data_IF_337652959636
#
_entry.id   IF_337652959636
#
_cell.length_a   1.000
_cell.length_b   1.000
_cell.length_c   1.000
_cell.angle_alpha   90.00
_cell.angle_beta   90.00
_cell.angle_gamma   90.00
#
_symmetry.space_group_name_H-M   'P 1'
#
loop_
_entity.id
_entity.type
_entity.pdbx_description
1 polymer ?
#
# COMPACT_ATOMS: atom_id res chain seq x y z
N UNK A 1 -33.93 4.02 30.36
CA UNK A 1 -34.08 5.02 29.96
C UNK A 1 -34.99 5.04 28.39
N UNK A 2 -36.19 5.92 28.85
CA UNK A 2 -36.96 5.83 27.77
C UNK A 2 -36.81 6.61 26.60
N UNK A 3 -36.70 6.42 25.27
CA UNK A 3 -36.41 6.93 23.90
C UNK A 3 -38.24 7.57 24.34
N UNK A 4 -37.66 9.22 23.98
CA UNK A 4 -39.03 10.36 24.00
C UNK A 4 -39.25 10.18 22.41
N UNK A 5 -39.75 9.60 21.47
CA UNK A 5 -40.52 9.51 20.45
C UNK A 5 -40.85 10.95 19.95
N UNK A 6 -39.53 11.44 19.16
CA UNK A 6 -39.90 12.78 18.18
C UNK A 6 -40.58 12.32 17.55
N UNK A 7 -41.53 12.77 16.75
CA UNK A 7 -42.08 12.61 15.34
C UNK A 7 -42.06 13.46 14.74
N UNK A 8 -40.76 13.78 14.50
CA UNK A 8 -40.03 15.42 13.01
C UNK A 8 -41.40 14.73 11.89
N UNK A 9 -42.41 15.84 11.89
CA UNK A 9 -43.72 15.74 10.59
C UNK A 9 -42.71 16.37 9.76
N UNK A 10 -41.71 15.97 8.81
CA UNK A 10 -41.55 16.75 7.50
C UNK A 10 -42.58 16.40 6.64
N UNK A 11 -43.02 17.79 7.04
CA UNK A 11 -44.17 18.44 6.15
C UNK A 11 -43.98 18.86 5.07
N UNK A 12 -44.70 18.27 3.93
CA UNK A 12 -44.83 19.26 2.21
C UNK A 12 -43.63 18.17 1.48
N UNK A 13 -44.71 17.29 0.34
CA UNK A 13 -44.20 16.56 -0.31
C UNK A 13 -43.53 17.80 -1.50
N UNK A 14 -42.37 18.39 -1.71
CA UNK A 14 -41.79 18.86 -2.53
C UNK A 14 -41.36 17.86 -3.63
N UNK A 15 -42.20 17.01 -4.56
CA UNK A 15 -42.02 16.17 -5.49
C UNK A 15 -41.12 17.16 -6.67
N UNK A 16 -40.43 17.64 -6.28
CA UNK A 16 -38.91 18.23 -7.13
C UNK A 16 -37.92 16.86 -7.51
N UNK A 17 -37.79 16.03 -7.60
CA UNK A 17 -36.39 15.61 -7.80
C UNK A 17 -35.77 16.61 -7.83
N UNK A 18 -35.01 16.91 -6.59
CA UNK A 18 -33.46 17.64 -6.33
C UNK A 18 -32.38 16.65 -7.01
N UNK A 19 -32.03 17.82 -8.33
CA UNK A 19 -30.87 16.79 -9.07
C UNK A 19 -29.78 16.53 -8.29
N UNK A 20 -29.85 15.36 -7.11
CA UNK A 20 -29.13 14.82 -6.42
C UNK A 20 -28.22 13.93 -7.23
N UNK A 21 -27.00 14.42 -7.77
CA UNK A 21 -26.08 13.34 -8.39
C UNK A 21 -24.94 13.06 -7.09
N UNK A 22 -25.19 11.56 -7.24
CA UNK A 22 -24.61 11.00 -6.20
C UNK A 22 -23.08 10.91 -6.71
N UNK A 23 -22.29 11.24 -5.35
CA UNK A 23 -21.01 11.35 -4.90
C UNK A 23 -20.20 9.81 -5.69
N UNK A 24 -19.15 9.76 -6.38
CA UNK A 24 -17.89 8.66 -7.26
C UNK A 24 -18.40 7.59 -5.57
N UNK A 25 -18.05 8.34 -4.76
CA UNK A 25 -18.08 7.28 -2.93
C UNK A 25 -19.87 6.06 -3.25
N UNK A 26 -20.51 6.88 -3.56
CA UNK A 26 -22.17 6.18 -3.43
C UNK A 26 -22.34 5.54 -4.39
N UNK A 27 -21.67 5.14 -5.67
CA UNK A 27 -21.61 4.75 -6.99
C UNK A 27 -21.16 3.28 -7.00
N UNK A 28 -22.19 2.30 -7.43
CA UNK A 28 -21.47 1.00 -8.35
C UNK A 28 -20.74 1.16 -8.87
N UNK A 29 -19.48 0.36 -8.65
CA UNK A 29 -17.97 0.12 -9.47
C UNK A 29 -18.17 -0.11 -11.05
N UNK A 30 -19.29 -0.88 -11.52
CA UNK A 30 -19.38 -0.86 -12.99
C UNK A 30 -19.38 0.87 -13.20
N UNK A 31 -20.30 1.52 -12.56
CA UNK A 31 -20.62 3.08 -12.99
C UNK A 31 -19.74 3.62 -12.82
N UNK A 32 -18.99 3.44 -12.44
CA UNK A 32 -17.23 4.38 -12.40
C UNK A 32 -16.79 4.10 -13.61
N UNK A 33 -16.00 3.05 -14.10
CA UNK A 33 -15.62 2.23 -15.13
C UNK A 33 -15.98 2.93 -16.41
N UNK A 34 -17.73 2.91 -16.14
CA UNK A 34 -18.05 3.65 -17.52
C UNK A 34 -19.45 4.46 -17.36
N UNK A 35 -19.22 5.41 -16.69
CA UNK A 35 -20.08 6.90 -16.17
C UNK A 35 -20.87 6.66 -18.26
N UNK A 36 -22.31 6.73 -17.70
CA UNK A 36 -22.95 6.57 -19.09
C UNK A 36 -22.92 7.98 -19.12
N UNK A 37 -23.68 8.77 -20.55
CA UNK A 37 -23.72 10.06 -20.77
C UNK A 37 -25.33 10.92 -20.85
N UNK A 38 -26.01 9.99 -20.00
CA UNK A 38 -27.26 10.60 -19.41
C UNK A 38 -27.12 11.66 -18.54
N UNK A 39 -26.64 11.87 -17.60
CA UNK A 39 -26.28 12.98 -16.74
C UNK A 39 -25.46 13.87 -16.99
N UNK A 40 -25.38 14.99 -17.54
CA UNK A 40 -24.63 16.03 -17.83
C UNK A 40 -23.52 16.33 -16.93
N UNK A 41 -23.70 15.88 -15.48
CA UNK A 41 -22.56 15.69 -14.41
C UNK A 41 -21.53 14.41 -14.99
N UNK A 42 -22.38 13.58 -14.90
CA UNK A 42 -21.37 11.84 -15.55
C UNK A 42 -20.67 12.47 -16.65
N UNK A 43 -21.02 13.35 -17.39
CA UNK A 43 -20.50 14.05 -18.79
C UNK A 43 -19.01 14.95 -18.56
N UNK A 44 -19.24 15.74 -17.40
CA UNK A 44 -18.19 16.49 -17.19
C UNK A 44 -17.23 16.13 -15.80
N UNK A 45 -17.83 14.93 -15.23
CA UNK A 45 -16.33 14.41 -14.14
C UNK A 45 -16.30 13.09 -14.62
N UNK A 46 -16.20 12.15 -15.69
CA UNK A 46 -16.43 11.19 -16.70
C UNK A 46 -14.48 10.47 -16.19
N UNK A 47 -13.57 11.38 -16.33
CA UNK A 47 -12.52 10.90 -15.95
C UNK A 47 -12.34 10.47 -14.53
N UNK A 48 -12.82 11.75 -13.46
CA UNK A 48 -12.44 11.40 -12.12
C UNK A 48 -13.95 10.15 -12.05
N UNK A 49 -14.81 10.00 -12.52
CA UNK A 49 -15.32 8.56 -12.34
C UNK A 49 -14.52 7.45 -12.51
N UNK A 50 -14.11 7.36 -13.64
CA UNK A 50 -13.18 6.49 -14.68
C UNK A 50 -11.88 6.24 -13.31
N UNK A 51 -11.09 7.25 -13.05
CA UNK A 51 -9.85 6.78 -11.84
C UNK A 51 -10.44 6.62 -10.78
N UNK A 52 -11.64 6.78 -10.18
CA UNK A 52 -11.90 6.12 -8.93
C UNK A 52 -12.09 4.72 -9.25
N UNK A 53 -12.65 4.48 -10.07
CA UNK A 53 -13.23 3.21 -10.57
C UNK A 53 -12.08 2.22 -10.50
N UNK A 54 -10.53 2.70 -11.26
CA UNK A 54 -9.50 2.45 -10.97
C UNK A 54 -8.76 2.33 -9.54
N UNK A 55 -8.81 3.58 -9.25
CA UNK A 55 -8.13 3.47 -7.94
C UNK A 55 -8.86 2.44 -6.89
N UNK A 56 -9.99 2.05 -6.60
CA UNK A 56 -10.86 0.46 -6.04
C UNK A 56 -10.46 -0.43 -6.60
N UNK A 57 -10.26 -0.57 -7.74
CA UNK A 57 -9.33 -2.13 -8.38
C UNK A 57 -8.16 -2.14 -7.62
N UNK A 58 -7.22 -0.77 -7.25
CA UNK A 58 -5.92 -1.03 -6.87
C UNK A 58 -5.83 -1.53 -4.95
N UNK A 59 -7.11 -1.11 -4.69
CA UNK A 59 -7.45 -1.11 -2.97
C UNK A 59 -6.64 -2.34 -2.63
N UNK A 60 -7.35 -3.50 -3.39
CA UNK A 60 -7.15 -5.08 -3.16
C UNK A 60 -5.45 -5.65 -3.02
N UNK A 61 -4.77 -4.43 -4.26
CA UNK A 61 -3.74 -4.42 -4.50
C UNK A 61 -2.39 -3.97 -3.22
N UNK A 62 -2.92 -3.26 -2.89
CA UNK A 62 -2.15 -2.55 -2.31
C UNK A 62 -1.67 -2.96 -0.68
N UNK A 63 -2.31 -3.73 0.18
CA UNK A 63 -2.03 -4.55 1.39
C UNK A 63 -1.17 -5.68 0.99
N UNK A 64 -1.15 -6.52 -0.26
CA UNK A 64 -0.59 -7.23 -0.98
C UNK A 64 0.81 -6.49 -0.84
N UNK A 65 1.07 -5.80 -1.48
CA UNK A 65 2.42 -4.97 -1.57
C UNK A 65 2.92 -4.29 -0.51
N UNK A 66 2.03 -3.99 0.52
CA UNK A 66 2.60 -3.74 1.95
C UNK A 66 3.34 -4.97 2.54
N UNK A 67 2.71 -5.91 2.76
CA UNK A 67 2.83 -7.28 2.83
C UNK A 67 4.24 -7.51 2.80
N UNK A 68 4.42 -7.53 1.49
CA UNK A 68 5.37 -8.26 0.54
C UNK A 68 6.74 -7.29 0.87
N UNK A 69 6.30 -6.02 0.98
CA UNK A 69 7.41 -5.06 1.14
C UNK A 69 7.94 -5.32 2.93
N UNK A 70 6.84 -4.99 3.92
CA UNK A 70 7.24 -5.74 5.11
C UNK A 70 8.21 -6.96 5.66
N UNK A 71 7.97 -7.98 4.73
CA UNK A 71 8.33 -8.99 4.48
C UNK A 71 10.05 -9.17 4.08
N UNK A 72 10.13 -8.25 3.26
CA UNK A 72 11.62 -8.26 2.50
C UNK A 72 12.64 -7.75 3.82
N UNK A 73 11.71 -6.27 4.32
CA UNK A 73 12.45 -6.10 5.63
C UNK A 73 12.97 -6.96 6.95
N UNK A 74 12.07 -7.19 7.34
CA UNK A 74 11.55 -8.35 8.31
C UNK A 74 12.56 -9.27 8.46
N UNK A 75 12.73 -9.69 7.32
CA UNK A 75 13.64 -11.01 6.94
C UNK A 75 15.03 -10.83 6.93
N UNK A 76 15.23 -9.77 6.55
CA UNK A 76 16.59 -9.02 5.65
C UNK A 76 17.28 -8.80 6.83
N UNK A 77 16.79 -8.32 8.12
CA UNK A 77 17.51 -7.79 9.05
C UNK A 77 17.73 -8.96 10.02
N UNK A 78 19.63 -8.12 10.27
CA UNK A 78 20.05 -9.22 11.13
C UNK A 78 19.37 -9.01 12.82
N UNK A 79 19.14 -10.08 13.01
CA UNK A 79 19.16 -9.84 14.96
C UNK A 79 20.20 -9.85 15.39
N UNK A 80 20.44 -8.52 15.43
CA UNK A 80 21.44 -7.66 16.32
C UNK A 80 21.00 -7.62 17.92
N UNK A 81 21.65 -7.30 18.76
CA UNK A 81 21.34 -7.26 20.25
C UNK A 81 20.01 -5.91 20.24
N UNK A 82 20.14 -4.57 19.52
CA UNK A 82 19.25 -3.46 19.50
C UNK A 82 18.10 -3.69 18.67
N UNK A 83 17.74 -4.91 18.24
CA UNK A 83 16.25 -4.86 17.55
C UNK A 83 16.45 -4.84 16.26
N UNK A 84 15.42 -4.89 15.27
CA UNK A 84 15.48 -4.62 13.95
C UNK A 84 14.57 -3.36 13.71
N UNK A 85 14.70 -2.04 14.62
CA UNK A 85 13.80 -0.95 14.87
C UNK A 85 14.25 -0.14 13.29
N UNK A 86 15.94 -0.24 12.63
CA UNK A 86 15.53 0.48 11.29
C UNK A 86 14.91 -0.26 10.00
N UNK A 87 14.94 -1.73 10.11
CA UNK A 87 14.72 -2.35 8.78
C UNK A 87 12.95 -2.24 9.14
N UNK A 88 12.14 -2.18 10.52
CA UNK A 88 11.34 -1.67 10.24
C UNK A 88 10.84 0.17 9.87
N UNK A 89 11.50 1.01 10.40
CA UNK A 89 11.12 2.04 10.22
C UNK A 89 11.50 2.11 9.14
N UNK A 90 12.52 1.68 8.17
CA UNK A 90 12.61 1.48 6.59
C UNK A 90 11.69 1.19 5.71
N UNK A 91 10.86 -0.15 6.19
CA UNK A 91 10.01 -0.72 5.85
C UNK A 91 8.23 0.36 6.06
N UNK A 92 8.26 0.78 7.31
CA UNK A 92 6.87 1.68 7.03
C UNK A 92 7.44 2.77 6.60
N UNK A 93 8.53 3.41 6.22
CA UNK A 93 8.70 4.85 5.41
C UNK A 93 8.40 4.26 3.87
N UNK A 94 8.73 3.53 3.66
CA UNK A 94 8.43 2.46 2.01
C UNK A 94 6.95 2.93 1.77
N UNK A 95 6.15 2.13 2.81
CA UNK A 95 4.68 2.15 2.95
C UNK A 95 4.15 3.47 2.61
N UNK A 96 4.42 4.00 3.57
CA UNK A 96 4.41 5.81 3.78
C UNK A 96 3.96 6.64 2.17
N UNK A 97 5.16 5.86 1.81
CA UNK A 97 5.73 6.89 0.58
C UNK A 97 4.74 6.01 -0.50
N UNK A 98 4.70 4.43 -0.67
CA UNK A 98 3.15 3.97 -1.90
C UNK A 98 2.05 4.83 -1.66
N UNK A 99 1.89 4.63 -0.43
CA UNK A 99 0.21 5.22 0.04
C UNK A 99 0.45 6.82 -0.30
N UNK A 100 0.98 7.52 -0.33
CA UNK A 100 0.87 9.38 -0.04
C UNK A 100 1.28 9.31 -2.02
N UNK A 101 1.79 8.56 -2.42
CA UNK A 101 1.86 8.37 -3.87
C UNK A 101 0.61 8.04 -4.60
N UNK A 102 -0.25 6.82 -3.95
CA UNK A 102 -1.19 6.35 -4.33
C UNK A 102 -2.07 7.49 -4.30
N UNK A 103 -2.33 8.20 -3.31
CA UNK A 103 -3.39 9.29 -2.81
C UNK A 103 -3.48 10.91 -3.89
N UNK A 104 -2.14 11.17 -4.00
CA UNK A 104 -1.56 11.97 -5.20
C UNK A 104 -1.84 11.65 -6.50
N UNK A 105 -1.78 10.30 -7.66
CA UNK A 105 -1.96 9.67 -8.39
C UNK A 105 -3.13 9.33 -8.55
N UNK A 106 -3.90 9.06 -7.33
CA UNK A 106 -5.53 9.28 -7.87
C UNK A 106 -6.18 10.60 -8.26
N UNK A 107 -5.96 11.36 -7.09
CA UNK A 107 -6.25 12.94 -7.31
C UNK A 107 -6.05 13.72 -8.69
N UNK A 108 -4.45 13.40 -9.01
CA UNK A 108 -4.20 13.65 -10.44
C UNK A 108 -4.93 12.92 -11.72
N UNK A 109 -5.23 11.49 -11.76
CA UNK A 109 -5.87 10.83 -12.31
C UNK A 109 -7.52 11.30 -12.75
N UNK A 110 -7.94 12.08 -11.99
CA UNK A 110 -9.29 12.45 -11.69
C UNK A 110 -8.93 13.86 -12.98
N UNK A 111 -8.23 14.08 -13.44
CA UNK A 111 -8.14 15.42 -14.21
C UNK A 111 -7.46 15.18 -15.22
N UNK A 112 -6.50 14.20 -15.34
CA UNK A 112 -5.42 13.51 -16.16
C UNK A 112 -5.62 11.88 -16.48
N UNK A 113 -6.75 11.45 -17.46
CA UNK A 113 -6.66 10.02 -16.81
C UNK A 113 -5.14 9.42 -17.70
N UNK A 114 -4.21 9.59 -18.52
CA UNK A 114 -2.75 9.52 -18.84
C UNK A 114 -2.12 8.98 -17.73
N UNK A 115 -2.47 9.13 -16.34
CA UNK A 115 -1.90 9.20 -15.20
C UNK A 115 -2.50 7.63 -14.33
N UNK A 116 -3.52 7.28 -15.12
CA UNK A 116 -4.15 5.50 -14.63
C UNK A 116 -2.79 4.68 -15.08
N UNK A 117 -2.15 4.29 -15.57
CA UNK A 117 -1.00 3.41 -15.91
C UNK A 117 -0.11 3.20 -14.33
N UNK A 118 0.06 5.16 -14.39
CA UNK A 118 1.04 4.98 -13.46
C UNK A 118 0.84 4.68 -11.89
N UNK A 119 -0.62 4.79 -12.03
CA UNK A 119 -1.66 4.21 -10.40
C UNK A 119 -1.44 2.66 -10.42
N UNK A 120 -1.81 2.58 -11.15
CA UNK A 120 -1.27 0.91 -11.25
C UNK A 120 0.22 0.31 -11.11
N UNK A 121 1.40 1.09 -11.78
CA UNK A 121 2.35 1.22 -11.43
C UNK A 121 2.73 0.86 -9.93
N UNK A 122 2.26 2.16 -9.61
CA UNK A 122 2.68 2.44 -8.26
C UNK A 122 2.62 1.23 -7.10
N UNK A 123 1.27 0.43 -7.42
CA UNK A 123 1.02 -0.61 -6.57
C UNK A 123 1.77 -1.95 -7.03
N UNK A 124 2.20 -2.39 -8.67
CA UNK A 124 2.73 -3.57 -8.85
C UNK A 124 4.50 -3.28 -8.92
N UNK A 125 4.66 -2.54 -8.98
CA UNK A 125 6.30 -2.51 -9.15
C UNK A 125 6.76 -2.63 -7.75
N UNK A 126 6.15 -1.93 -6.88
CA UNK A 126 7.04 -2.34 -5.32
C UNK A 126 6.46 -4.01 -5.37
N UNK A 127 5.09 -4.72 -5.24
CA UNK A 127 4.80 -5.71 -5.46
C UNK A 127 5.90 -6.27 -6.17
N UNK A 128 5.68 -6.60 -7.26
CA UNK A 128 7.01 -7.26 -8.25
C UNK A 128 8.49 -7.62 -7.61
N UNK A 129 8.50 -6.17 -7.27
CA UNK A 129 10.59 -6.36 -6.52
C UNK A 129 10.40 -6.20 -5.11
N UNK A 130 9.57 -6.25 -4.69
CA UNK A 130 9.31 -7.23 -2.97
C UNK A 130 9.09 -8.90 -3.39
N UNK A 131 8.60 -8.84 -3.83
CA UNK A 131 8.38 -10.62 -4.35
C UNK A 131 9.80 -11.60 -5.47
N UNK A 132 9.88 -10.26 -6.34
CA UNK A 132 11.69 -10.94 -6.22
C UNK A 132 12.58 -10.88 -5.97
N UNK A 133 12.51 -10.00 -4.48
CA UNK A 133 13.96 -9.70 -3.76
C UNK A 133 13.34 -11.11 -2.50
N UNK A 134 11.93 -12.02 -2.53
CA UNK A 134 11.90 -12.64 -1.51
C UNK A 134 12.64 -13.95 -2.32
N UNK A 135 12.09 -14.24 -3.08
CA UNK A 135 11.88 -15.53 -4.37
C UNK A 135 13.81 -15.65 -4.07
N UNK A 136 14.61 -14.32 -5.11
CA UNK A 136 15.91 -14.52 -4.61
C UNK A 136 16.90 -15.47 -3.75
N UNK A 137 17.64 -16.30 -4.04
CA UNK A 137 18.27 -17.56 -3.28
C UNK A 137 19.00 -16.58 -2.84
N UNK A 138 18.93 -16.54 -0.87
CA UNK A 138 19.99 -16.18 0.37
C UNK A 138 21.06 -16.84 -0.21
N UNK A 139 22.01 -16.17 -0.20
CA UNK A 139 23.64 -16.71 -0.17
C UNK A 139 23.71 -16.52 1.40
N UNK A 140 23.37 -17.78 2.28
CA UNK A 140 24.13 -17.15 3.57
C UNK A 140 25.65 -17.19 3.54
N UNK A 141 26.05 -15.88 3.77
CA UNK A 141 27.53 -15.76 3.97
C UNK A 141 27.78 -16.31 5.18
N UNK A 142 27.86 -17.90 4.74
CA UNK A 142 28.69 -18.73 6.18
C UNK A 142 29.71 -17.49 6.59
N UNK A 143 30.06 -17.10 7.67
CA UNK A 143 31.01 -16.50 8.24
C UNK A 143 32.54 -17.99 8.30
N UNK A 144 33.31 -17.47 7.83
CA UNK A 144 34.42 -18.29 7.84
C UNK A 144 34.67 -18.98 9.21
N UNK A 145 35.15 -20.31 9.24
CA UNK A 145 35.28 -20.65 10.63
C UNK A 145 36.08 -20.01 11.32
N UNK A 146 36.43 -19.72 12.83
CA UNK A 146 37.59 -19.19 13.48
C UNK A 146 38.44 -19.99 12.73
N UNK A 147 39.81 -19.34 12.28
CA UNK A 147 41.04 -20.10 12.27
C UNK A 147 41.04 -19.81 13.66
N UNK A 148 41.03 -21.44 14.44
CA UNK A 148 41.56 -21.81 15.66
C UNK A 148 43.23 -22.35 15.36
N UNK A 149 43.80 -21.32 15.33
CA UNK A 149 45.38 -21.37 15.29
C UNK A 149 45.70 -21.64 16.90
N UNK A 150 45.59 -22.65 17.31
CA UNK A 150 45.12 -23.21 18.68
C UNK A 150 46.33 -22.83 19.59
N UNK A 151 45.94 -23.02 21.41
CA UNK A 151 47.16 -22.97 22.00
C UNK A 151 47.39 -23.90 22.36
N UNK A 152 48.58 -24.68 21.76
CA UNK A 152 49.41 -25.93 22.79
C UNK A 152 50.46 -26.10 21.47
N UNK A 153 51.60 -25.69 22.24
CA UNK A 153 52.88 -25.84 21.99
C UNK A 153 53.96 -25.15 22.57
N UNK A 154 53.82 -24.32 23.56
CA UNK A 154 55.32 -23.29 23.72
C UNK A 154 54.88 -23.03 25.35
N UNK A 155 54.82 -23.63 26.30
CA UNK A 155 55.18 -23.57 27.62
C UNK A 155 56.04 -25.03 28.26
N UNK A 156 57.11 -24.52 28.32
CA UNK A 156 57.71 -25.68 29.26
C UNK A 156 59.55 -26.07 28.13
N UNK A 157 60.62 -25.53 28.49
CA UNK A 157 61.78 -25.99 28.48
C UNK A 157 62.94 -24.94 29.46
N UNK A 158 63.15 -24.92 30.68
CA UNK A 158 64.15 -24.61 31.46
C UNK A 158 65.05 -25.72 31.34
N UNK A 159 66.47 -25.44 30.94
CA UNK A 159 67.61 -26.21 31.27
C UNK A 159 68.89 -26.25 30.69
N UNK A 160 69.81 -24.89 31.09
CA UNK A 160 71.20 -24.98 30.92
C UNK A 160 71.43 -23.61 31.31
#
# INVERSE_FOLDING_TARGET
MRFDRSTIDLGGTSNAPENYWDQPEERFLPRLLDPGTTDPNDVYYRDKLIAEGHGRLVLPVLPLTYAAIALVFMLRASFSRRGNLAGILTAVGLMTAVLVAHLSLLNAAGRTPSLLPALWANALIPLALSVTLLLKPRRHKRRPPPQDGGPADAVGQPAE
#
